data_IF_661187706375
#
_entry.id   IF_661187706375
#
_cell.length_a   1.000
_cell.length_b   1.000
_cell.length_c   1.000
_cell.angle_alpha   90.00
_cell.angle_beta   90.00
_cell.angle_gamma   90.00
#
_symmetry.space_group_name_H-M   'P 1'
#
loop_
_entity.id
_entity.type
_entity.pdbx_description
1 polymer ?
#
# COMPACT_ATOMS: atom_id res chain seq x y z
N UNK A 1 -9.14 -27.98 15.50
CA UNK A 1 -9.10 -26.69 16.32
C UNK A 1 -8.59 -25.62 15.69
N UNK A 2 -8.65 -24.75 15.91
CA UNK A 2 -8.07 -23.52 14.96
C UNK A 2 -6.83 -22.95 15.96
N UNK A 3 -5.94 -23.06 15.41
CA UNK A 3 -4.17 -23.30 15.96
C UNK A 3 -3.53 -21.97 15.41
N UNK A 4 -4.43 -21.48 14.43
CA UNK A 4 -3.97 -19.90 13.29
C UNK A 4 -4.71 -19.08 13.61
N UNK A 5 -3.85 -17.62 14.11
CA UNK A 5 -4.34 -16.44 13.66
C UNK A 5 -4.05 -15.59 13.35
N UNK A 6 -5.12 -14.73 12.66
CA UNK A 6 -4.30 -13.13 11.44
C UNK A 6 -4.77 -12.16 12.60
N UNK A 7 -3.95 -11.55 13.01
CA UNK A 7 -3.76 -9.82 13.33
C UNK A 7 -4.69 -9.11 12.36
N UNK A 8 -5.77 -9.06 12.56
CA UNK A 8 -6.14 -7.43 11.68
C UNK A 8 -6.81 -6.30 12.45
N UNK A 9 -5.78 -5.96 13.17
CA UNK A 9 -5.94 -4.92 14.01
C UNK A 9 -5.48 -3.89 13.63
N UNK A 10 -4.86 -4.14 12.31
CA UNK A 10 -4.34 -2.82 11.56
C UNK A 10 -4.93 -2.18 10.52
N UNK A 11 -6.05 -2.96 10.09
CA UNK A 11 -7.30 -2.42 9.23
C UNK A 11 -7.98 -1.28 9.08
N UNK A 12 -7.72 -0.19 8.38
CA UNK A 12 -7.94 0.83 8.96
C UNK A 12 -10.14 1.04 8.47
N UNK A 13 -11.06 1.91 9.14
CA UNK A 13 -11.68 2.16 9.56
C UNK A 13 -12.77 1.85 8.03
N UNK A 14 -12.12 2.94 6.84
CA UNK A 14 -12.77 2.71 5.44
C UNK A 14 -11.72 1.80 4.66
N UNK A 15 -11.02 0.65 5.51
CA UNK A 15 -10.50 -0.14 4.69
C UNK A 15 -9.86 -0.28 3.43
N UNK A 16 -9.37 1.07 3.30
CA UNK A 16 -8.70 1.84 1.81
C UNK A 16 -7.07 2.40 2.05
N UNK A 17 -6.10 1.88 1.45
CA UNK A 17 -4.69 1.82 0.96
C UNK A 17 -4.17 0.05 1.10
N UNK A 18 -3.01 0.21 0.15
CA UNK A 18 -1.93 -0.74 -0.07
C UNK A 18 -1.98 -2.17 0.95
N UNK A 19 -2.11 -1.46 2.29
CA UNK A 19 -2.28 -2.32 3.44
C UNK A 19 -3.41 -3.06 3.94
N UNK A 20 -4.07 -2.58 3.92
CA UNK A 20 -5.45 -3.20 3.82
C UNK A 20 -5.87 -4.08 2.80
N UNK A 21 -5.68 -3.20 1.56
CA UNK A 21 -5.68 -4.50 0.42
C UNK A 21 -4.80 -5.59 0.27
N UNK A 22 -3.87 -5.38 1.04
CA UNK A 22 -2.75 -7.33 0.90
C UNK A 22 -3.65 -7.69 1.95
N UNK A 23 -3.65 -7.26 3.45
CA UNK A 23 -5.05 -8.60 4.37
C UNK A 23 -6.20 -8.76 3.62
N UNK A 24 -7.15 -7.88 3.34
CA UNK A 24 -7.77 -8.58 2.01
C UNK A 24 -8.04 -9.47 0.93
N UNK A 25 -6.94 -9.48 0.48
CA UNK A 25 -6.79 -10.29 -0.63
C UNK A 25 -5.52 -11.61 0.09
N UNK A 26 -5.30 -11.98 0.93
CA UNK A 26 -4.60 -12.50 1.81
C UNK A 26 -5.83 -13.69 2.34
N UNK A 27 -7.05 -12.80 3.08
CA UNK A 27 -7.99 -13.84 3.35
C UNK A 27 -8.83 -14.13 2.58
N UNK A 28 -9.22 -13.26 1.10
CA UNK A 28 -9.65 -13.81 0.38
C UNK A 28 -8.91 -15.44 -0.52
N UNK A 29 -7.66 -15.71 -0.08
CA UNK A 29 -6.51 -15.95 -0.84
C UNK A 29 -6.94 -17.62 -0.02
N UNK A 30 -6.89 -17.28 1.66
CA UNK A 30 -7.11 -18.25 2.31
C UNK A 30 -8.11 -19.11 2.64
N UNK A 31 -9.54 -18.35 1.58
CA UNK A 31 -10.56 -18.87 1.71
C UNK A 31 -10.68 -19.80 0.44
N UNK A 32 -10.54 -19.21 -0.35
CA UNK A 32 -10.37 -19.85 -2.25
C UNK A 32 -9.93 -21.32 -1.78
N UNK A 33 -8.98 -21.15 -0.86
CA UNK A 33 -7.78 -22.70 -1.10
C UNK A 33 -8.18 -23.40 0.37
N UNK A 34 -9.92 -23.14 1.02
CA UNK A 34 -10.33 -23.91 2.05
C UNK A 34 -9.58 -24.06 3.15
N UNK A 35 -8.39 -22.99 3.50
CA UNK A 35 -7.56 -23.27 4.93
C UNK A 35 -8.31 -22.05 6.09
N UNK A 36 -8.80 -21.20 5.71
CA UNK A 36 -9.63 -20.48 6.60
C UNK A 36 -10.43 -20.63 7.46
N UNK A 37 -11.12 -21.91 7.27
CA UNK A 37 -12.37 -22.99 8.43
C UNK A 37 -10.91 -23.31 9.89
N UNK A 38 -9.91 -23.15 9.20
CA UNK A 38 -8.75 -23.59 10.49
C UNK A 38 -8.04 -22.15 10.90
N UNK A 39 -8.32 -20.85 10.58
CA UNK A 39 -8.02 -19.99 11.31
C UNK A 39 -9.02 -19.39 11.99
N UNK A 40 -8.40 -18.20 12.94
CA UNK A 40 -9.03 -16.90 13.75
C UNK A 40 -8.74 -15.77 13.54
N UNK A 41 -9.51 -14.72 12.97
CA UNK A 41 -9.21 -13.46 12.72
C UNK A 41 -9.43 -12.79 14.16
N UNK A 42 -8.11 -11.90 14.73
CA UNK A 42 -8.51 -11.08 15.67
C UNK A 42 -8.69 -9.18 15.09
N UNK A 43 -9.90 -8.84 14.82
CA UNK A 43 -9.94 -7.27 14.68
C UNK A 43 -10.62 -6.55 15.19
N UNK A 44 -11.12 -5.35 14.99
CA UNK A 44 -12.03 -4.46 15.27
C UNK A 44 -13.33 -5.03 14.87
N UNK A 45 -14.44 -3.94 15.53
CA UNK A 45 -15.52 -4.73 15.34
C UNK A 45 -15.85 -3.83 13.92
N UNK A 46 -15.64 -2.36 13.70
CA UNK A 46 -15.82 -2.06 12.45
C UNK A 46 -15.01 -3.20 11.10
N UNK A 47 -14.30 -3.93 11.05
CA UNK A 47 -13.55 -4.72 10.17
C UNK A 47 -14.66 -6.40 10.05
N UNK A 48 -15.33 -6.70 11.43
CA UNK A 48 -16.29 -7.59 10.80
C UNK A 48 -16.97 -8.03 9.77
N UNK A 49 -17.61 -7.27 9.26
CA UNK A 49 -18.58 -7.03 8.38
C UNK A 49 -17.82 -7.82 6.74
N UNK A 50 -16.68 -6.87 6.49
CA UNK A 50 -15.96 -7.19 5.57
C UNK A 50 -14.79 -8.53 5.45
N UNK A 51 -14.59 -9.04 6.73
CA UNK A 51 -13.94 -10.14 6.88
C UNK A 51 -14.57 -11.25 6.56
N UNK A 52 -16.03 -11.34 7.19
CA UNK A 52 -17.15 -12.06 7.32
C UNK A 52 -17.57 -12.52 5.62
N UNK A 53 -17.61 -11.35 5.13
CA UNK A 53 -18.13 -11.77 3.61
C UNK A 53 -17.11 -12.42 2.71
N UNK A 54 -15.83 -11.90 2.81
CA UNK A 54 -14.69 -12.47 2.10
C UNK A 54 -14.41 -13.93 2.60
N UNK A 55 -14.32 -14.25 4.11
CA UNK A 55 -14.23 -15.55 4.27
C UNK A 55 -15.59 -15.84 5.26
N UNK A 56 -16.59 -16.25 4.72
CA UNK A 56 -17.96 -17.07 5.68
C UNK A 56 -17.71 -18.30 6.53
N UNK A 57 -16.94 -18.53 6.64
CA UNK A 57 -15.98 -19.74 7.17
C UNK A 57 -15.15 -19.75 8.42
N UNK A 58 -14.35 -18.40 8.45
CA UNK A 58 -13.74 -17.57 9.39
C UNK A 58 -13.78 -17.55 10.58
N UNK A 59 -13.33 -17.76 11.74
CA UNK A 59 -13.69 -17.42 12.50
C UNK A 59 -13.33 -16.37 13.63
N UNK A 60 -14.30 -15.19 13.79
CA UNK A 60 -13.88 -14.15 13.89
C UNK A 60 -14.05 -13.54 15.29
N UNK A 61 -13.26 -12.79 15.71
CA UNK A 61 -12.55 -12.68 17.37
C UNK A 61 -12.70 -11.32 17.18
N UNK A 62 -13.74 -10.22 17.77
CA UNK A 62 -13.49 -8.80 17.75
C UNK A 62 -13.11 -8.51 19.08
N UNK A 63 -12.73 -6.88 18.81
CA UNK A 63 -12.05 -6.10 19.51
C UNK A 63 -12.83 -4.86 19.65
N UNK A 64 -12.66 -4.16 20.84
CA UNK A 64 -13.58 -3.21 20.70
C UNK A 64 -13.07 -1.89 20.10
N UNK A 65 -13.40 -0.91 18.97
CA UNK A 65 -12.50 0.07 18.64
C UNK A 65 -12.45 0.98 19.48
N UNK A 66 -11.60 1.97 19.82
CA UNK A 66 -11.60 3.27 21.00
C UNK A 66 -11.86 4.57 19.80
N UNK A 67 -12.52 5.72 20.27
CA UNK A 67 -12.55 6.50 19.15
C UNK A 67 -11.40 7.46 19.84
N UNK A 68 -10.75 7.21 18.18
CA UNK A 68 -9.43 7.69 18.44
C UNK A 68 -9.45 9.32 17.66
N UNK A 69 -8.94 10.24 18.43
CA UNK A 69 -9.27 11.36 17.66
C UNK A 69 -7.59 11.89 16.99
N UNK A 70 -6.72 11.10 17.22
CA UNK A 70 -5.49 11.66 16.24
C UNK A 70 -4.58 10.73 16.12
N UNK A 71 -3.68 10.18 15.44
CA UNK A 71 -2.71 9.32 14.96
C UNK A 71 -1.73 8.62 16.34
N UNK A 72 -1.18 9.98 17.24
CA UNK A 72 -1.01 9.36 18.61
C UNK A 72 -1.72 8.36 19.10
N UNK A 73 -2.87 9.12 19.18
CA UNK A 73 -3.91 8.12 20.40
C UNK A 73 -4.08 6.44 19.63
N UNK A 74 -4.55 6.67 18.65
CA UNK A 74 -4.50 5.41 17.62
C UNK A 74 -3.43 4.61 17.79
N UNK A 75 -1.94 5.00 17.51
CA UNK A 75 -0.45 3.99 17.48
C UNK A 75 -0.24 3.65 19.54
N UNK A 76 -0.68 4.96 20.05
CA UNK A 76 -1.32 4.24 21.35
C UNK A 76 -2.07 2.90 21.74
N UNK A 77 -3.57 2.81 21.24
CA UNK A 77 -4.32 2.32 21.34
C UNK A 77 -4.11 0.64 20.85
N UNK A 78 -3.34 0.93 19.39
CA UNK A 78 -2.46 -0.55 18.64
C UNK A 78 -1.49 -0.90 19.30
N UNK A 79 -0.84 -0.46 20.41
CA UNK A 79 0.47 -0.51 21.22
C UNK A 79 -0.53 -1.24 21.85
N UNK A 80 -1.10 -0.78 22.60
CA UNK A 80 -1.43 -1.34 24.34
C UNK A 80 -2.50 -3.05 23.38
N UNK A 81 -3.62 -2.84 22.33
CA UNK A 81 -3.92 -3.82 21.90
C UNK A 81 -3.28 -5.36 21.94
N UNK A 82 -1.97 -4.71 21.15
CA UNK A 82 -0.96 -5.40 20.82
C UNK A 82 -0.17 -6.42 22.15
N UNK A 83 -0.12 -6.07 23.25
CA UNK A 83 0.52 -5.99 24.67
C UNK A 83 -0.06 -6.41 25.33
N UNK A 84 -1.09 -6.51 25.67
CA UNK A 84 -2.49 -7.12 26.82
C UNK A 84 -3.65 -7.66 26.10
N UNK A 85 -4.13 -7.72 25.20
CA UNK A 85 -5.48 -8.24 24.63
C UNK A 85 -4.91 -9.17 23.47
N UNK A 86 -3.78 -9.04 22.31
CA UNK A 86 -3.61 -10.21 21.65
C UNK A 86 -3.56 -11.45 22.75
N UNK A 87 -2.64 -11.35 23.08
CA UNK A 87 -1.51 -12.32 24.20
C UNK A 87 -2.64 -13.04 24.68
N UNK A 88 -3.83 -11.83 25.61
CA UNK A 88 -4.73 -12.80 25.92
C UNK A 88 -5.59 -13.61 25.35
N UNK A 89 -5.94 -13.35 23.98
CA UNK A 89 -6.56 -13.90 23.43
C UNK A 89 -5.71 -15.27 23.10
N UNK A 90 -4.77 -15.30 22.01
CA UNK A 90 -3.48 -16.02 21.79
C UNK A 90 -3.57 -17.24 23.12
N UNK A 91 -3.67 -16.53 24.43
CA UNK A 91 -4.08 -17.67 25.27
C UNK A 91 -5.46 -18.61 25.53
N UNK A 92 -6.57 -17.83 25.17
CA UNK A 92 -7.83 -18.07 25.27
C UNK A 92 -8.13 -19.20 24.26
N UNK A 93 -7.74 -18.89 23.07
CA UNK A 93 -7.55 -19.71 21.91
C UNK A 93 -7.14 -20.69 21.27
N UNK A 94 -5.91 -20.78 22.41
CA UNK A 94 -4.60 -21.63 22.66
C UNK A 94 -4.02 -21.55 20.82
N UNK A 95 -3.88 -20.60 20.38
CA UNK A 95 -3.05 -20.16 19.27
C UNK A 95 -1.58 -20.57 19.35
N UNK A 96 -1.27 -21.43 18.24
CA UNK A 96 0.51 -21.96 18.07
C UNK A 96 1.04 -20.67 17.32
N UNK A 97 0.33 -20.37 15.78
CA UNK A 97 1.09 -19.42 14.55
C UNK A 97 0.02 -18.04 15.03
N UNK A 98 0.51 -17.31 14.70
CA UNK A 98 -0.18 -15.67 14.84
C UNK A 98 0.62 -15.00 13.53
N UNK A 99 0.23 -14.17 12.60
CA UNK A 99 0.15 -13.30 11.38
C UNK A 99 0.04 -12.20 12.17
N UNK A 100 1.08 -11.18 11.48
CA UNK A 100 1.06 -10.09 12.36
C UNK A 100 0.55 -9.53 10.88
N UNK A 101 0.02 -9.02 10.26
CA UNK A 101 -0.18 -7.96 8.74
C UNK A 101 0.44 -6.75 9.02
N UNK A 102 0.98 -6.09 9.84
CA UNK A 102 1.76 -4.82 10.26
C UNK A 102 2.95 -5.23 11.20
N UNK A 103 3.79 -3.99 11.48
CA UNK A 103 4.54 -4.29 12.62
C UNK A 103 4.08 -3.50 13.65
N UNK A 104 4.55 -3.87 14.84
CA UNK A 104 3.78 -3.83 16.29
C UNK A 104 3.16 -4.57 16.79
N UNK A 105 3.99 -5.42 17.09
CA UNK A 105 3.75 -6.94 17.85
C UNK A 105 3.58 -6.79 19.65
N UNK A 106 3.22 -5.53 19.76
CA UNK A 106 3.50 -5.09 21.29
C UNK A 106 4.75 -5.56 22.05
N UNK A 107 4.76 -4.60 23.47
CA UNK A 107 5.88 -4.70 24.53
C UNK A 107 6.50 -6.15 24.98
N UNK A 108 5.32 -7.29 24.43
CA UNK A 108 5.74 -8.66 25.53
C UNK A 108 5.66 -9.68 24.16
N UNK A 109 6.55 -10.62 24.55
CA UNK A 109 6.56 -11.88 23.69
C UNK A 109 5.23 -12.98 23.98
N UNK A 110 4.73 -13.26 22.66
CA UNK A 110 3.35 -14.39 22.27
C UNK A 110 4.20 -15.28 23.05
N UNK A 111 3.12 -16.39 23.33
CA UNK A 111 3.96 -17.83 22.83
C UNK A 111 3.49 -18.43 21.76
N UNK A 112 2.67 -17.89 21.27
CA UNK A 112 2.76 -18.08 19.81
C UNK A 112 4.11 -18.30 18.79
N UNK A 113 4.29 -18.93 18.09
CA UNK A 113 5.23 -18.23 16.60
C UNK A 113 4.45 -17.23 15.93
N UNK A 114 5.46 -16.20 16.27
CA UNK A 114 4.98 -14.97 15.41
C UNK A 114 5.55 -14.98 13.90
N UNK A 115 4.95 -14.40 13.05
CA UNK A 115 5.23 -14.15 11.40
C UNK A 115 4.68 -12.34 11.18
N UNK A 116 5.22 -11.75 11.08
CA UNK A 116 5.21 -10.26 10.67
C UNK A 116 5.40 -10.14 9.16
N UNK A 117 4.83 -8.97 8.49
CA UNK A 117 4.53 -8.39 7.54
C UNK A 117 4.80 -7.20 7.55
N UNK A 118 5.71 -6.51 8.29
CA UNK A 118 6.04 -5.20 7.68
C UNK A 118 5.51 -4.11 6.74
N UNK A 119 5.31 -4.54 5.45
CA UNK A 119 5.11 -3.70 4.61
C UNK A 119 6.22 -3.10 3.74
N UNK A 120 6.55 -2.30 4.44
CA UNK A 120 8.09 -1.09 4.12
C UNK A 120 8.61 -0.82 5.37
N UNK A 121 9.36 -0.41 5.84
CA UNK A 121 10.71 -0.01 6.30
C UNK A 121 11.19 1.68 6.31
N UNK A 122 10.05 2.40 5.27
CA UNK A 122 10.23 3.51 4.61
C UNK A 122 11.02 4.64 5.89
N UNK A 123 10.13 4.56 6.66
CA UNK A 123 10.27 5.56 7.61
C UNK A 123 11.84 5.51 8.99
N UNK A 124 12.49 4.66 8.44
CA UNK A 124 14.17 4.20 8.52
C UNK A 124 14.77 4.48 7.53
N UNK A 125 14.66 3.89 6.26
CA UNK A 125 15.09 3.62 5.02
C UNK A 125 15.33 5.21 4.32
N UNK A 126 14.37 5.15 4.47
CA UNK A 126 13.77 6.90 3.46
C UNK A 126 13.61 7.82 4.74
N UNK A 127 14.35 8.30 5.22
CA UNK A 127 14.11 9.20 6.13
C UNK A 127 14.09 10.74 5.56
N UNK A 128 14.84 10.91 4.19
CA UNK A 128 14.45 12.02 3.30
C UNK A 128 14.39 11.95 2.77
N UNK A 129 13.10 10.76 1.65
CA UNK A 129 12.48 10.65 0.93
C UNK A 129 10.76 10.58 1.54
N UNK A 130 10.68 10.70 2.95
CA UNK A 130 9.77 10.74 3.88
C UNK A 130 9.05 11.99 3.83
N UNK A 131 7.66 12.11 3.17
CA UNK A 131 7.20 13.42 3.07
C UNK A 131 7.37 14.42 4.01
N UNK A 132 7.58 13.92 5.57
CA UNK A 132 8.29 15.64 5.82
C UNK A 132 9.59 14.75 6.50
N UNK A 133 10.61 15.62 6.63
CA UNK A 133 11.82 15.36 7.11
C UNK A 133 11.39 14.58 8.47
N UNK A 134 11.61 13.31 8.92
CA UNK A 134 11.11 12.49 9.91
C UNK A 134 11.94 13.17 11.02
N UNK A 135 11.42 13.90 12.50
CA UNK A 135 12.61 14.38 13.59
C UNK A 135 13.22 13.44 13.70
N UNK A 136 14.51 13.19 14.00
CA UNK A 136 15.48 12.74 14.57
C UNK A 136 14.86 11.53 15.83
N UNK A 137 14.38 12.05 16.82
CA UNK A 137 13.43 11.56 17.92
C UNK A 137 12.50 10.35 17.47
N UNK A 138 11.59 10.80 16.47
CA UNK A 138 10.76 9.69 15.80
C UNK A 138 11.38 9.02 14.94
N UNK A 139 12.60 9.28 14.14
CA UNK A 139 12.98 8.13 13.55
C UNK A 139 13.86 6.90 14.60
N UNK A 140 14.70 7.36 15.41
CA UNK A 140 14.83 6.62 16.91
C UNK A 140 13.58 6.00 17.27
N UNK A 141 12.88 6.41 17.80
CA UNK A 141 11.30 5.60 17.97
C UNK A 141 10.84 4.66 17.29
N UNK A 142 10.83 4.75 15.77
CA UNK A 142 10.84 3.62 14.63
C UNK A 142 11.72 2.89 14.75
N UNK A 143 13.28 3.10 14.49
CA UNK A 143 14.02 2.20 14.84
C UNK A 143 13.55 1.30 16.05
N UNK A 144 13.44 2.22 17.31
CA UNK A 144 13.52 0.82 18.14
C UNK A 144 12.17 -0.01 18.45
N UNK A 145 11.30 0.27 17.77
CA UNK A 145 9.74 -0.19 17.38
C UNK A 145 10.21 -1.41 16.42
N UNK A 146 10.59 -1.63 15.53
CA UNK A 146 10.93 -2.29 14.18
C UNK A 146 11.62 -3.20 15.12
N UNK A 147 13.16 -3.21 15.63
CA UNK A 147 13.92 -3.60 16.45
C UNK A 147 13.14 -4.56 17.46
N UNK A 148 12.55 -4.21 18.32
CA UNK A 148 11.68 -4.93 19.03
C UNK A 148 10.75 -5.72 18.57
N UNK A 149 10.22 -5.40 17.33
CA UNK A 149 9.10 -6.60 16.87
C UNK A 149 9.91 -7.39 15.91
N UNK A 150 11.05 -7.09 15.47
CA UNK A 150 12.03 -8.22 14.49
C UNK A 150 12.54 -9.00 15.71
N UNK A 151 12.95 -8.32 16.86
CA UNK A 151 13.74 -9.80 17.43
C UNK A 151 12.58 -10.90 18.11
N UNK A 152 11.00 -10.46 18.14
CA UNK A 152 9.65 -10.97 18.51
C UNK A 152 9.68 -12.18 17.36
N UNK A 153 9.40 -11.34 16.40
CA UNK A 153 9.30 -12.53 15.22
C UNK A 153 10.02 -13.89 14.83
N UNK A 154 9.53 -14.93 14.44
CA UNK A 154 9.79 -16.06 14.02
C UNK A 154 10.33 -15.84 12.85
N UNK A 155 9.99 -15.33 12.12
CA UNK A 155 9.65 -14.77 10.68
C UNK A 155 9.42 -13.71 9.81
N UNK A 156 10.06 -13.17 9.47
CA UNK A 156 9.34 -11.95 8.57
C UNK A 156 9.50 -11.80 7.11
N UNK A 157 8.54 -10.98 7.08
CA UNK A 157 7.84 -11.22 5.41
C UNK A 157 8.39 -10.15 4.90
N UNK A 158 9.79 -10.22 3.89
CA UNK A 158 9.65 -8.79 3.12
C UNK A 158 8.63 -9.13 1.71
N UNK A 159 8.22 -7.98 1.32
CA UNK A 159 7.25 -8.27 0.02
C UNK A 159 7.88 -7.89 -1.11
N UNK A 160 9.19 -7.81 -1.33
CA UNK A 160 9.76 -7.47 -2.85
C UNK A 160 11.02 -7.91 -2.35
N UNK A 161 12.23 -8.08 -3.38
CA UNK A 161 13.76 -8.23 -2.79
C UNK A 161 14.19 -7.02 -2.41
N UNK A 162 13.97 -5.82 -3.51
CA UNK A 162 14.30 -4.44 -2.38
C UNK A 162 13.98 -4.18 -1.20
N UNK A 163 12.59 -4.49 -0.98
CA UNK A 163 12.17 -4.18 0.70
C UNK A 163 13.21 -5.40 1.59
N UNK A 164 13.81 -6.98 1.10
CA UNK A 164 14.52 -7.51 1.66
C UNK A 164 15.83 -7.16 1.92
N UNK A 165 16.04 -6.32 1.07
CA UNK A 165 17.67 -5.85 1.00
C UNK A 165 17.51 -5.10 2.10
N UNK A 166 16.35 -3.80 2.38
CA UNK A 166 16.49 -2.79 3.01
C UNK A 166 16.29 -3.23 4.51
N UNK A 167 15.47 -4.35 4.61
CA UNK A 167 15.37 -4.64 6.09
C UNK A 167 16.62 -5.56 6.40
N UNK A 168 17.47 -6.26 5.79
CA UNK A 168 18.68 -7.22 5.93
C UNK A 168 19.78 -6.12 5.80
N UNK A 169 19.95 -4.79 5.32
CA UNK A 169 20.83 -3.96 5.74
C UNK A 169 21.11 -2.98 7.18
N UNK A 170 19.35 -2.56 7.24
CA UNK A 170 19.22 -2.10 8.67
C UNK A 170 18.79 -3.33 9.57
N UNK A 171 18.94 -3.99 9.51
CA UNK A 171 18.40 -5.17 10.18
C UNK A 171 19.60 -6.66 10.10
N UNK A 172 20.52 -6.18 9.98
CA UNK A 172 21.41 -7.30 9.49
C UNK A 172 20.91 -8.75 10.26
N UNK A 173 21.01 -8.21 12.02
CA UNK A 173 21.45 -9.00 13.09
C UNK A 173 19.47 -10.70 12.69
N UNK A 174 19.46 -9.65 11.99
CA UNK A 174 17.49 -10.66 11.71
C UNK A 174 17.49 -11.05 10.45
N UNK A 175 18.56 -11.37 9.23
CA UNK A 175 18.75 -11.48 7.94
C UNK A 175 18.58 -13.04 8.05
N UNK A 176 18.82 -13.77 8.88
CA UNK A 176 18.18 -15.42 8.69
C UNK A 176 16.85 -15.97 8.90
N UNK A 177 15.67 -14.70 9.37
CA UNK A 177 14.46 -14.76 9.56
C UNK A 177 13.84 -14.35 8.60
N UNK A 178 14.11 -13.28 7.40
CA UNK A 178 13.76 -12.35 6.41
C UNK A 178 13.56 -14.24 5.17
N UNK A 179 12.05 -13.97 4.83
CA UNK A 179 11.54 -14.35 3.63
C UNK A 179 11.04 -12.99 3.42
N UNK A 180 11.28 -13.43 1.03
CA UNK A 180 10.65 -12.54 0.63
C UNK A 180 9.29 -13.81 0.07
N UNK A 181 7.78 -12.69 0.18
CA UNK A 181 7.00 -13.54 -0.21
C UNK A 181 6.08 -12.49 -0.84
N UNK A 182 6.32 -12.23 -2.04
CA UNK A 182 5.35 -10.87 -2.74
C UNK A 182 3.77 -10.62 -2.29
N UNK A 183 3.67 -9.70 -2.73
CA UNK A 183 2.17 -9.32 -1.96
C UNK A 183 1.02 -10.02 -2.98
N UNK A 184 -0.36 -10.82 -2.18
CA UNK A 184 -1.18 -11.52 -2.97
C UNK A 184 -2.22 -10.29 -3.73
N UNK A 185 -1.92 -10.47 -4.76
CA UNK A 185 -3.04 -9.97 -6.01
C UNK A 185 -4.26 -10.54 -6.20
N UNK A 186 -5.69 -10.45 -5.91
CA UNK A 186 -6.60 -10.71 -6.50
C UNK A 186 -6.80 -10.49 -7.99
N UNK A 187 -6.58 -11.56 -8.46
CA UNK A 187 -7.16 -11.36 -9.99
C UNK A 187 -7.82 -12.25 -10.51
N UNK A 188 -9.05 -11.35 -10.36
CA UNK A 188 -10.01 -11.48 -11.27
C UNK A 188 -9.69 -10.87 -12.34
N UNK A 189 -9.20 -11.41 -13.42
CA UNK A 189 -9.16 -10.75 -15.42
C UNK A 189 -10.48 -10.66 -15.46
N UNK A 190 -10.58 -9.23 -15.49
CA UNK A 190 -11.62 -8.64 -16.37
C UNK A 190 -11.75 -8.90 -18.45
N UNK A 191 -12.53 -8.79 -18.41
CA UNK A 191 -12.55 -9.07 -20.17
C UNK A 191 -12.66 -7.48 -20.11
N UNK A 192 -11.39 -7.02 -21.60
CA UNK A 192 -10.94 -6.01 -22.16
C UNK A 192 -12.08 -5.27 -22.21
N UNK A 193 -12.45 -4.49 -21.92
CA UNK A 193 -13.57 -3.00 -22.00
C UNK A 193 -12.92 -2.68 -23.19
N UNK A 194 -13.88 -1.80 -24.03
CA UNK A 194 -13.40 -0.46 -24.93
C UNK A 194 -13.24 0.62 -24.54
N UNK A 195 -12.01 1.13 -23.79
CA UNK A 195 -12.10 2.53 -23.24
C UNK A 195 -12.35 3.40 -23.71
N UNK A 196 -13.64 3.85 -23.15
CA UNK A 196 -13.99 5.37 -23.47
C UNK A 196 -13.32 6.62 -22.76
N UNK A 197 -12.41 6.65 -21.86
CA UNK A 197 -11.98 7.71 -21.06
C UNK A 197 -10.87 8.32 -22.09
N UNK A 198 -10.91 9.82 -22.84
CA UNK A 198 -9.69 10.01 -23.09
C UNK A 198 -9.30 11.03 -22.35
N UNK A 199 -7.97 10.31 -21.30
CA UNK A 199 -7.69 10.61 -19.96
C UNK A 199 -6.46 10.42 -19.79
N UNK A 200 -5.35 10.75 -19.25
CA UNK A 200 -4.38 9.84 -18.46
C UNK A 200 -4.53 9.87 -17.02
N UNK A 201 -4.44 8.69 -16.60
CA UNK A 201 -4.98 8.67 -14.70
C UNK A 201 -3.77 8.74 -14.10
N UNK A 202 -3.09 9.20 -12.74
CA UNK A 202 -2.57 8.95 -11.97
C UNK A 202 -3.63 8.46 -10.31
N UNK A 203 -3.03 7.35 -9.68
CA UNK A 203 -4.21 7.33 -8.30
C UNK A 203 -2.46 7.68 -7.29
N UNK A 204 -3.80 7.97 -5.67
CA UNK A 204 -2.68 7.77 -4.57
C UNK A 204 -1.53 9.08 -4.28
N UNK A 205 -2.10 10.32 -4.68
CA UNK A 205 -2.22 11.39 -4.28
C UNK A 205 -1.82 11.88 -3.47
N UNK A 206 -1.36 11.15 -2.02
CA UNK A 206 -1.64 11.80 -0.90
C UNK A 206 -0.19 11.94 -0.28
N UNK A 207 1.00 11.57 -1.01
CA UNK A 207 2.59 11.59 -0.42
C UNK A 207 3.43 12.69 -1.59
N UNK A 208 4.20 13.25 -1.11
CA UNK A 208 5.25 13.41 -2.29
C UNK A 208 6.23 12.44 -2.67
N UNK A 209 6.22 11.44 -1.90
CA UNK A 209 7.12 10.44 -2.59
C UNK A 209 6.03 9.61 -4.15
N UNK A 210 4.78 10.11 -3.76
CA UNK A 210 4.09 9.65 -5.28
C UNK A 210 4.59 10.58 -6.42
N UNK A 211 5.05 11.82 -6.00
CA UNK A 211 5.81 12.45 -6.82
C UNK A 211 5.22 13.06 -8.15
N UNK A 212 3.41 13.52 -7.89
CA UNK A 212 2.53 13.43 -8.82
C UNK A 212 2.93 14.83 -9.29
N UNK A 213 3.79 15.51 -8.77
CA UNK A 213 4.15 17.30 -8.96
C UNK A 213 4.91 17.19 -10.36
N UNK A 214 5.73 16.06 -10.62
CA UNK A 214 7.05 15.70 -12.42
C UNK A 214 5.86 14.99 -12.94
N UNK A 215 4.87 14.54 -12.17
CA UNK A 215 3.44 14.53 -13.48
C UNK A 215 2.90 15.34 -13.86
N UNK A 216 2.27 16.36 -13.19
CA UNK A 216 1.70 17.97 -13.66
C UNK A 216 2.60 18.20 -14.84
N UNK A 217 3.89 18.15 -14.25
CA UNK A 217 4.79 19.57 -15.30
C UNK A 217 5.19 18.82 -16.43
N UNK A 218 5.59 17.36 -16.47
CA UNK A 218 5.31 16.40 -17.57
C UNK A 218 4.18 16.85 -19.03
N UNK A 219 2.83 17.20 -17.89
CA UNK A 219 1.61 17.01 -18.25
C UNK A 219 1.54 18.26 -19.16
N UNK A 220 2.02 19.53 -18.07
CA UNK A 220 2.08 20.84 -18.71
C UNK A 220 3.10 20.26 -20.33
N UNK A 221 4.01 20.23 -20.79
CA UNK A 221 4.88 20.37 -21.87
C UNK A 221 4.20 19.40 -23.03
N UNK A 222 3.11 18.42 -22.48
CA UNK A 222 2.57 17.86 -23.54
C UNK A 222 1.05 18.21 -23.72
N UNK A 223 0.40 19.04 -22.98
CA UNK A 223 -0.88 19.14 -23.28
C UNK A 223 -1.46 19.64 -24.35
N UNK A 224 -0.93 20.71 -25.33
CA UNK A 224 -0.75 20.97 -26.63
C UNK A 224 -0.63 19.71 -27.73
N UNK A 225 -0.17 18.94 -27.37
CA UNK A 225 0.17 17.85 -28.10
C UNK A 225 -0.78 16.17 -28.23
N UNK A 226 -1.26 16.79 -27.27
CA UNK A 226 -2.53 15.35 -26.76
C UNK A 226 -3.85 16.13 -26.45
N UNK A 227 -4.78 15.28 -26.84
CA UNK A 227 -6.29 15.37 -26.79
C UNK A 227 -6.36 14.71 -25.55
N UNK A 228 -6.01 13.78 -24.38
CA UNK A 228 -6.00 13.75 -23.33
C UNK A 228 -5.90 14.74 -22.16
N UNK A 229 -6.84 14.26 -21.08
CA UNK A 229 -6.94 15.28 -19.63
C UNK A 229 -5.86 14.42 -19.35
N UNK A 230 -5.41 14.57 -18.01
CA UNK A 230 -4.78 14.30 -16.59
C UNK A 230 -6.04 14.39 -15.43
N UNK A 231 -6.43 13.04 -14.88
CA UNK A 231 -7.24 12.93 -14.28
C UNK A 231 -6.24 12.41 -12.84
N UNK A 232 -6.14 12.93 -11.82
CA UNK A 232 -5.74 13.11 -10.82
C UNK A 232 -6.57 11.95 -9.57
N UNK A 233 -6.45 11.03 -9.21
CA UNK A 233 -7.83 9.94 -8.61
C UNK A 233 -7.21 9.84 -7.01
N UNK A 234 -8.23 10.56 -6.23
CA UNK A 234 -7.83 10.99 -4.93
C UNK A 234 -8.17 12.15 -4.31
N UNK A 235 -7.71 11.92 -2.72
CA UNK A 235 -7.68 13.32 -2.10
C UNK A 235 -6.24 13.87 -1.87
N UNK A 236 -6.49 15.49 -1.99
CA UNK A 236 -5.31 16.08 -2.04
C UNK A 236 -5.33 16.98 -0.71
N UNK A 237 -4.85 15.99 0.44
CA UNK A 237 -4.51 16.48 1.71
C UNK A 237 -3.43 17.80 1.59
N UNK A 238 -3.63 18.70 2.60
CA UNK A 238 -3.27 19.74 2.93
C UNK A 238 -1.22 19.81 2.84
N UNK A 239 -0.87 18.92 3.11
CA UNK A 239 0.45 18.38 3.05
C UNK A 239 1.14 18.39 1.77
N UNK A 240 0.30 17.86 0.47
CA UNK A 240 0.45 18.56 -0.76
C UNK A 240 -0.65 19.59 -1.58
N UNK A 241 -0.85 20.35 -1.45
CA UNK A 241 -1.92 21.21 -1.35
C UNK A 241 -1.17 21.90 -2.40
N UNK A 242 0.22 21.99 -2.53
CA UNK A 242 0.79 22.94 -3.47
C UNK A 242 0.68 22.41 -5.15
N UNK A 243 0.10 20.59 -5.34
CA UNK A 243 -0.38 20.53 -6.45
C UNK A 243 -1.31 20.98 -7.07
N UNK A 244 -2.67 21.88 -6.58
CA UNK A 244 -3.40 22.50 -6.76
C UNK A 244 -2.89 23.86 -7.21
N UNK A 245 -2.28 24.28 -5.89
CA UNK A 245 -1.24 25.74 -6.58
C UNK A 245 -0.96 25.83 -7.57
N UNK A 246 0.23 24.75 -7.96
CA UNK A 246 0.83 24.73 -9.17
C UNK A 246 -0.14 24.49 -10.43
N UNK A 247 -1.10 23.55 -10.66
CA UNK A 247 -2.16 23.68 -11.75
C UNK A 247 -2.53 25.22 -11.71
N UNK A 248 -3.35 26.16 -10.72
CA UNK A 248 -3.92 27.21 -10.98
C UNK A 248 -3.07 28.20 -11.32
N UNK A 249 -1.61 28.40 -10.77
CA UNK A 249 -0.78 29.04 -11.22
C UNK A 249 -0.06 28.62 -12.68
N UNK A 250 -0.98 27.99 -13.39
CA UNK A 250 0.22 27.49 -14.41
C UNK A 250 -1.10 27.73 -15.53
N UNK A 251 -2.16 27.56 -15.32
CA UNK A 251 -3.76 27.94 -15.77
C UNK A 251 -3.93 26.72 -16.85
N UNK A 252 -3.81 25.14 -15.43
CA UNK A 252 -4.05 23.65 -15.89
C UNK A 252 -5.08 23.23 -15.72
N UNK A 253 -6.14 24.49 -15.24
CA UNK A 253 -7.65 23.70 -14.74
C UNK A 253 -7.82 22.89 -15.25
N UNK A 254 -8.01 23.79 -16.87
CA UNK A 254 -8.93 23.14 -17.62
C UNK A 254 -8.75 21.96 -17.97
N UNK A 255 -7.51 21.13 -18.09
CA UNK A 255 -6.96 19.97 -18.51
C UNK A 255 -6.78 19.01 -17.47
N UNK A 256 -6.49 19.14 -16.11
CA UNK A 256 -6.10 18.51 -15.50
C UNK A 256 -7.41 19.03 -14.32
N UNK A 257 -8.04 17.46 -13.86
CA UNK A 257 -9.35 17.09 -13.26
C UNK A 257 -8.27 16.42 -11.93
N UNK A 258 -8.23 17.39 -10.46
CA UNK A 258 -8.89 16.66 -9.04
C UNK A 258 -9.58 15.45 -8.66
N UNK A 259 -9.93 14.38 -9.14
CA UNK A 259 -11.23 13.90 -8.34
C UNK A 259 -11.89 14.30 -7.30
N UNK A 260 -10.79 14.50 -6.12
CA UNK A 260 -11.20 14.38 -4.52
C UNK A 260 -11.67 13.44 -4.00
N UNK A 261 -12.74 12.79 -2.94
CA UNK A 261 -12.55 11.51 -2.45
C UNK A 261 -13.87 10.95 -3.74
N UNK A 262 -13.49 9.94 -3.98
CA UNK A 262 -14.20 8.62 -4.85
C UNK A 262 -14.68 7.65 -3.95
N UNK A 263 -15.54 6.96 -4.32
CA UNK A 263 -16.02 5.65 -3.73
C UNK A 263 -14.95 4.50 -4.65
N UNK A 264 -14.97 3.39 -4.06
CA UNK A 264 -13.92 2.67 -4.87
C UNK A 264 -14.27 2.11 -5.91
N UNK A 265 -15.90 1.87 -6.20
CA UNK A 265 -16.36 1.64 -7.30
C UNK A 265 -15.89 2.37 -8.70
N UNK A 266 -16.09 3.80 -7.96
CA UNK A 266 -16.16 4.94 -9.41
C UNK A 266 -14.68 5.21 -8.91
N UNK A 267 -13.58 5.05 -8.69
CA UNK A 267 -12.32 4.66 -8.71
C UNK A 267 -11.47 4.00 -9.76
N UNK A 268 -12.46 2.79 -9.60
CA UNK A 268 -12.43 0.93 -10.26
C UNK A 268 -12.50 1.80 -11.83
N UNK A 269 -13.76 2.30 -11.74
CA UNK A 269 -14.76 2.54 -13.05
C UNK A 269 -13.74 3.70 -13.79
N UNK A 270 -13.12 5.01 -13.31
CA UNK A 270 -12.31 5.49 -13.79
C UNK A 270 -10.81 5.23 -14.04
N UNK A 271 -10.37 4.55 -13.46
CA UNK A 271 -8.97 3.52 -13.42
C UNK A 271 -8.89 2.91 -14.77
N UNK A 272 -10.00 1.98 -14.84
CA UNK A 272 -10.32 0.90 -16.22
C UNK A 272 -10.73 1.33 -17.35
N UNK A 273 -10.74 2.81 -17.36
CA UNK A 273 -11.53 3.56 -18.76
C UNK A 273 -10.06 4.37 -19.48
N UNK A 274 -9.30 4.86 -18.42
CA UNK A 274 -8.08 5.42 -18.81
C UNK A 274 -7.36 4.67 -19.83
N UNK A 275 -6.50 6.08 -20.55
CA UNK A 275 -6.26 5.52 -21.83
C UNK A 275 -4.49 5.11 -22.07
N UNK A 276 -4.02 5.71 -20.29
CA UNK A 276 -2.85 5.52 -19.80
C UNK A 276 -2.73 6.02 -18.49
N UNK A 277 -2.59 4.29 -17.67
CA UNK A 277 -1.58 4.74 -16.19
C UNK A 277 -0.48 5.27 -16.13
N UNK A 278 -0.33 5.99 -15.36
CA UNK A 278 1.16 7.12 -14.78
C UNK A 278 1.52 6.53 -13.69
N UNK A 279 2.54 5.72 -13.19
CA UNK A 279 3.00 5.80 -11.09
C UNK A 279 4.40 6.31 -11.35
N UNK A 280 4.26 8.26 -11.07
CA UNK A 280 6.06 8.41 -10.81
C UNK A 280 6.36 8.66 -9.92
N UNK A 281 6.18 7.35 -9.02
CA UNK A 281 6.80 7.46 -7.89
C UNK A 281 8.29 7.36 -7.91
N UNK A 282 8.50 7.77 -6.53
CA UNK A 282 10.03 7.76 -6.25
C UNK A 282 10.49 6.53 -5.10
N UNK A 283 9.39 6.24 -4.65
CA UNK A 283 9.51 4.59 -3.49
C UNK A 283 8.13 3.63 -3.38
N UNK A 284 8.63 2.51 -3.74
CA UNK A 284 7.56 1.62 -3.29
C UNK A 284 8.16 0.26 -2.67
N UNK A 285 6.93 0.08 -1.80
CA UNK A 285 7.40 -0.89 -0.80
C UNK A 285 7.36 -2.50 -2.26
N UNK A 286 6.00 -2.49 -2.67
CA UNK A 286 5.83 -3.29 -3.92
C UNK A 286 4.96 -3.00 -5.15
N UNK A 287 3.94 -1.28 -4.99
CA UNK A 287 3.58 -0.98 -6.47
C UNK A 287 2.37 -2.41 -6.89
N UNK A 288 1.12 -1.92 -5.79
CA UNK A 288 0.16 -2.79 -5.89
C UNK A 288 -0.60 -2.18 -7.17
N UNK A 289 -0.60 -0.71 -7.43
CA UNK A 289 -1.40 -0.64 -8.36
C UNK A 289 -0.90 -0.76 -9.49
N UNK A 290 0.41 -0.85 -9.71
CA UNK A 290 0.97 -0.82 -11.19
C UNK A 290 0.62 -2.37 -12.32
N UNK A 291 0.61 -3.49 -10.96
CA UNK A 291 0.04 -5.16 -11.42
C UNK A 291 -1.10 -4.94 -11.56
N UNK A 292 -2.06 -4.09 -11.00
CA UNK A 292 -3.55 -3.87 -11.22
C UNK A 292 -4.12 -3.28 -12.54
N UNK A 293 -2.85 -2.27 -12.55
CA UNK A 293 -3.56 -1.67 -14.20
C UNK A 293 -3.09 -3.10 -15.02
N UNK A 294 -1.79 -3.57 -15.35
CA UNK A 294 -0.80 -4.37 -15.69
C UNK A 294 -2.30 -5.90 -16.09
N UNK A 295 -2.61 -6.08 -15.12
CA UNK A 295 -3.85 -7.35 -14.98
C UNK A 295 -5.34 -6.53 -15.76
N UNK A 296 -5.59 -5.00 -15.87
CA UNK A 296 -6.87 -4.66 -16.06
C UNK A 296 -6.41 -4.08 -17.62
N UNK A 297 -4.78 -4.94 -18.20
CA UNK A 297 -4.32 -4.64 -19.70
C UNK A 297 -4.46 -2.74 -19.65
N UNK A 298 -4.35 -1.91 -19.14
CA UNK A 298 -4.15 -0.97 -18.99
C UNK A 298 -3.15 -0.23 -19.43
N UNK A 299 -2.51 0.44 -20.56
CA UNK A 299 -1.71 0.57 -20.56
C UNK A 299 -0.48 1.45 -19.52
N UNK A 300 0.47 1.37 -19.06
CA UNK A 300 0.93 1.90 -17.63
C UNK A 300 2.71 1.95 -17.91
N UNK A 301 2.48 2.93 -17.18
CA UNK A 301 3.70 3.76 -17.54
C UNK A 301 4.26 4.18 -15.95
N UNK A 302 5.41 3.59 -15.71
CA UNK A 302 6.15 4.00 -14.35
C UNK A 302 7.29 4.51 -14.15
N UNK A 303 8.12 5.09 -12.84
CA UNK A 303 9.36 5.38 -12.93
C UNK A 303 10.23 4.28 -12.74
N UNK A 304 11.58 4.33 -13.38
CA UNK A 304 12.12 3.11 -13.44
C UNK A 304 13.06 3.32 -11.80
N UNK A 305 12.39 2.64 -10.80
CA UNK A 305 12.94 2.72 -9.47
C UNK A 305 13.08 0.68 -9.73
N UNK A 306 13.56 0.62 -8.76
CA UNK A 306 14.02 -1.18 -8.51
C UNK A 306 12.87 -1.73 -8.18
N UNK A 307 11.83 -1.32 -7.24
CA UNK A 307 10.76 -2.02 -6.99
C UNK A 307 9.63 -2.14 -8.02
N UNK A 308 9.47 -1.12 -8.61
CA UNK A 308 8.84 -1.20 -10.15
C UNK A 308 9.62 -2.31 -11.14
N UNK A 309 11.01 -2.13 -11.36
CA UNK A 309 11.00 -3.59 -12.30
C UNK A 309 10.98 -4.92 -11.70
N UNK A 310 11.12 -4.72 -10.35
CA UNK A 310 10.96 -6.32 -10.21
C UNK A 310 9.78 -6.68 -10.54
N UNK A 311 8.73 -6.02 -9.70
CA UNK A 311 7.26 -6.33 -9.65
C UNK A 311 6.43 -6.34 -11.41
N UNK A 312 7.02 -5.64 -12.09
CA UNK A 312 6.14 -5.72 -13.54
C UNK A 312 6.65 -6.14 -14.15
N UNK A 313 8.00 -6.61 -14.07
CA UNK A 313 9.02 -7.68 -14.74
C UNK A 313 9.08 -7.71 -16.11
N UNK A 314 9.64 -5.95 -16.54
CA UNK A 314 9.27 -5.44 -17.98
C UNK A 314 8.24 -5.23 -18.49
N UNK A 315 7.03 -5.78 -18.08
CA UNK A 315 5.58 -6.09 -18.74
C UNK A 315 5.22 -4.22 -19.04
N UNK A 316 5.54 -3.64 -18.69
CA UNK A 316 4.91 -2.10 -19.02
C UNK A 316 5.93 -1.16 -19.44
N UNK A 317 5.67 -0.16 -19.51
CA UNK A 317 6.69 1.22 -19.77
C UNK A 317 7.40 2.29 -18.64
N UNK A 318 8.97 2.76 -18.74
CA UNK A 318 9.51 3.05 -18.25
C UNK A 318 9.93 4.52 -18.80
N UNK A 319 10.57 5.39 -17.74
CA UNK A 319 10.96 6.16 -17.53
C UNK A 319 11.78 6.52 -16.56
N UNK A 320 13.30 7.20 -17.01
CA UNK A 320 14.38 7.39 -16.00
C UNK A 320 14.68 8.90 -16.39
N UNK A 321 15.61 9.50 -15.50
CA UNK A 321 15.73 9.20 -14.12
C UNK A 321 13.76 9.51 -13.49
N UNK A 322 13.62 9.22 -12.46
CA UNK A 322 11.87 9.34 -12.01
C UNK A 322 11.36 10.91 -11.73
N UNK A 323 12.68 11.36 -11.16
CA UNK A 323 11.82 13.09 -11.03
C UNK A 323 12.15 14.35 -12.70
N UNK A 324 13.07 13.55 -13.76
CA UNK A 324 12.52 14.19 -14.90
C UNK A 324 11.29 13.89 -15.89
N UNK A 325 10.60 15.42 -15.79
CA UNK A 325 9.21 15.73 -16.16
C UNK A 325 9.38 15.48 -17.65
N UNK A 326 10.51 15.83 -17.74
CA UNK A 326 10.88 16.08 -19.97
C UNK A 326 10.77 14.38 -20.38
N UNK A 327 11.78 13.82 -19.70
CA UNK A 327 12.07 11.99 -19.99
C UNK A 327 10.87 11.40 -19.73
N UNK A 328 9.35 12.04 -18.59
CA UNK A 328 8.46 11.37 -18.28
C UNK A 328 7.39 12.00 -19.36
N UNK A 329 7.25 13.20 -19.79
CA UNK A 329 6.35 13.80 -21.38
C UNK A 329 6.51 13.17 -22.58
N UNK A 330 8.18 12.98 -22.71
CA UNK A 330 8.23 12.02 -23.94
C UNK A 330 7.55 10.37 -23.66
N UNK A 331 7.81 10.18 -23.02
CA UNK A 331 7.23 8.47 -22.65
C UNK A 331 6.01 8.51 -22.58
N UNK A 332 4.77 9.46 -22.39
CA UNK A 332 3.77 9.91 -21.57
C UNK A 332 3.40 9.67 -23.38
N UNK A 333 4.33 10.39 -24.37
CA UNK A 333 3.47 10.77 -25.68
C UNK A 333 4.00 9.38 -26.68
N UNK A 334 4.75 8.32 -26.63
CA UNK A 334 5.34 7.47 -26.98
C UNK A 334 3.82 6.39 -26.54
N UNK A 335 3.64 6.10 -25.63
CA UNK A 335 2.32 5.44 -25.08
C UNK A 335 1.41 5.58 -25.55
N UNK A 336 0.79 6.87 -25.67
CA UNK A 336 -0.41 7.75 -26.20
C UNK A 336 -0.69 7.13 -27.82
N UNK A 337 0.61 7.65 -28.47
CA UNK A 337 0.62 6.88 -30.06
C UNK A 337 0.48 5.55 -30.31
N UNK A 338 0.56 4.70 -28.91
CA UNK A 338 0.09 3.07 -29.80
C UNK A 338 -1.25 2.58 -29.36
#
# INVERSE_FOLDING_TARGET
>A
MREIALNYIYLSRNHAGGKDQVGLNLLKGFYKNGVSRNMVVFCYDYSRNIIGKLAPDIQIVTLKSWKDKNELQQMFHICYTNTFEIPHLIKKYRIRLIYHLNCNNGLQSCKAVSVMIPHDIKAVAHRILADVKIPFYKYVLYRMMYEMDFRHAASIIAISDVDQEEISHFYSRYRKKIKRIYNPIDIECHTPQKREGNYICAVNLQFHHKNIITLIKAFELIQDKTDCDLVLIGKVPDRVKYLKEYVEQHGLQQRIVFTGFVTEEEMQKLFRNARLYVNPTLYEGFGMTAIEAMIDQIPTLVSGIPTNYEVTQGLCSYYEPPEDEQALAEKMLECLSR
#
